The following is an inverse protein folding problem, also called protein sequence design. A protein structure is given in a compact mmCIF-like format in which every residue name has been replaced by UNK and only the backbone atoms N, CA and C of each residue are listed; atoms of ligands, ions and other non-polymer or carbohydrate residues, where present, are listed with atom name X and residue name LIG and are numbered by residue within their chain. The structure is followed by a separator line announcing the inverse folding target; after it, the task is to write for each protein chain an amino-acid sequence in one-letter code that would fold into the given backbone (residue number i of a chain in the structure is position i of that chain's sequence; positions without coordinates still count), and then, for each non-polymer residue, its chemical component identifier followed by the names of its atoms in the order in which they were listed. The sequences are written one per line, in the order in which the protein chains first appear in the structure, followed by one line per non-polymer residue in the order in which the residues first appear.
data_IF_496518509704
#
_entry.id   IF_496518509704
#
_cell.length_a   1.000
_cell.length_b   1.000
_cell.length_c   1.000
_cell.angle_alpha   90.00
_cell.angle_beta   90.00
_cell.angle_gamma   90.00
#
_symmetry.space_group_name_H-M   'P 1'
#
loop_
_entity.id
_entity.type
_entity.pdbx_description
1 polymer ?
#
# COMPACT_ATOMS: atom_id res chain seq x y z
N UNK A 1 2.64 1.53 3.60
CA UNK A 1 1.09 0.69 3.87
C UNK A 1 0.58 0.89 5.17
N UNK A 2 1.29 0.75 6.35
CA UNK A 2 0.58 1.03 7.66
C UNK A 2 0.15 2.66 7.70
N UNK A 3 1.44 3.65 7.25
CA UNK A 3 0.90 4.79 7.36
C UNK A 3 -0.34 5.44 6.69
N UNK A 4 -0.63 4.78 5.53
CA UNK A 4 -1.74 5.02 4.33
C UNK A 4 -2.35 4.20 5.04
N UNK A 5 -2.75 3.14 5.84
CA UNK A 5 -4.35 2.52 6.95
C UNK A 5 -4.58 3.82 7.51
N UNK A 6 -3.65 4.22 8.24
CA UNK A 6 -3.78 5.25 9.30
C UNK A 6 -4.47 6.32 9.26
N UNK A 7 -3.75 6.48 7.72
CA UNK A 7 -4.38 8.33 7.42
C UNK A 7 -5.86 7.87 6.67
N UNK A 8 -6.18 7.06 6.25
CA UNK A 8 -7.09 6.55 5.58
C UNK A 8 -8.68 6.40 6.79
N UNK A 9 -8.33 5.67 7.71
CA UNK A 9 -9.24 5.46 8.29
C UNK A 9 -9.48 6.61 9.05
N UNK A 10 -8.34 7.64 9.55
CA UNK A 10 -9.28 9.22 10.01
C UNK A 10 -9.95 9.96 9.43
N UNK A 11 -9.45 9.75 7.49
CA UNK A 11 -9.82 10.94 6.60
C UNK A 11 -11.39 10.58 6.12
N UNK A 12 -11.60 8.80 6.25
CA UNK A 12 -12.83 8.22 6.56
C UNK A 12 -13.75 9.06 7.67
N UNK A 13 -13.61 8.40 8.66
CA UNK A 13 -14.24 8.23 9.86
C UNK A 13 -14.46 9.89 10.58
N UNK A 14 -13.35 10.25 10.42
CA UNK A 14 -12.78 11.50 11.70
C UNK A 14 -11.68 11.48 12.49
N UNK A 15 -11.30 12.62 13.20
CA UNK A 15 -9.89 12.16 13.72
C UNK A 15 -10.46 10.78 15.12
N UNK A 16 -10.94 11.61 15.78
CA UNK A 16 -11.41 10.56 16.83
C UNK A 16 -11.88 9.20 16.55
N UNK A 17 -12.39 9.16 15.62
CA UNK A 17 -13.62 8.09 15.14
C UNK A 17 -13.15 7.44 14.44
N UNK A 18 -11.85 7.44 13.97
CA UNK A 18 -10.78 6.70 13.41
C UNK A 18 -9.54 6.06 13.98
N UNK A 19 -9.15 6.88 15.21
CA UNK A 19 -8.34 6.43 15.86
C UNK A 19 -9.03 4.81 16.83
N UNK A 20 -10.27 5.74 17.14
CA UNK A 20 -11.11 4.25 17.81
C UNK A 20 -11.15 3.17 17.32
N UNK A 21 -11.41 3.87 15.85
CA UNK A 21 -11.95 2.14 14.90
C UNK A 21 -10.46 1.43 15.15
N UNK A 22 -9.52 2.10 14.73
CA UNK A 22 -7.76 1.44 14.61
C UNK A 22 -7.64 0.24 16.10
N UNK A 23 -8.25 1.29 17.00
CA UNK A 23 -8.24 0.67 18.46
C UNK A 23 -8.90 -0.43 18.70
N UNK A 24 -10.35 -0.22 18.01
CA UNK A 24 -11.24 -1.63 17.64
C UNK A 24 -10.36 -2.82 17.01
N UNK A 25 -10.34 -2.22 15.36
CA UNK A 25 -9.11 -3.39 14.75
C UNK A 25 -7.84 -3.79 15.40
N UNK A 26 -7.44 -3.24 16.10
CA UNK A 26 -6.05 -4.17 16.78
C UNK A 26 -6.41 -5.24 17.89
N UNK A 27 -7.68 -5.51 18.55
CA UNK A 27 -8.49 -7.13 19.18
C UNK A 27 -8.43 -7.97 18.08
N UNK A 28 -8.24 -7.60 17.00
CA UNK A 28 -8.63 -8.65 16.15
C UNK A 28 -7.10 -8.58 15.22
N UNK A 29 -5.65 -8.17 15.49
CA UNK A 29 -5.04 -8.29 15.03
C UNK A 29 -3.69 -8.96 15.94
N UNK A 30 -3.25 -10.18 14.84
CA UNK A 30 -2.27 -11.28 15.39
C UNK A 30 -1.03 -10.89 15.77
N UNK A 31 -0.49 -10.11 14.20
CA UNK A 31 0.72 -9.54 13.89
C UNK A 31 0.80 -8.27 12.92
N UNK A 32 1.64 -7.62 13.26
CA UNK A 32 1.88 -6.51 12.65
C UNK A 32 3.69 -7.04 11.90
N UNK A 33 2.98 -6.96 10.24
CA UNK A 33 4.15 -7.42 9.67
C UNK A 33 5.29 -5.85 9.51
N UNK A 34 6.60 -6.19 9.10
CA UNK A 34 7.64 -4.86 9.14
C UNK A 34 7.06 -4.66 7.29
N UNK A 35 7.26 -5.85 6.43
CA UNK A 35 7.12 -5.45 5.00
C UNK A 35 5.19 -4.96 4.78
N UNK A 36 5.35 -3.62 3.90
CA UNK A 36 3.57 -4.16 3.45
C UNK A 36 3.14 -5.12 2.49
N UNK A 37 3.76 -5.91 1.63
CA UNK A 37 3.69 -7.35 1.35
C UNK A 37 3.40 -8.17 2.38
N UNK A 38 3.79 -8.25 3.42
CA UNK A 38 3.96 -9.39 4.63
C UNK A 38 2.44 -9.57 4.18
N UNK A 39 1.80 -9.41 4.49
CA UNK A 39 0.29 -9.50 5.01
C UNK A 39 -0.58 -10.52 4.31
N UNK A 40 -0.14 -10.27 2.56
CA UNK A 40 -0.81 -10.75 1.40
C UNK A 40 0.38 -12.31 1.03
N UNK A 41 1.50 -12.02 1.85
CA UNK A 41 2.17 -13.54 1.79
C UNK A 41 1.82 -14.01 3.06
N UNK A 42 1.71 -13.78 3.95
CA UNK A 42 0.66 -14.85 5.80
C UNK A 42 -0.10 -15.35 5.31
N UNK A 43 -1.45 -14.83 4.42
CA UNK A 43 -2.72 -15.22 3.84
C UNK A 43 -2.28 -16.56 2.37
N UNK A 44 -0.83 -16.27 1.76
CA UNK A 44 -0.42 -17.02 1.10
C UNK A 44 0.27 -18.44 1.38
N UNK A 45 1.21 -18.15 2.85
CA UNK A 45 1.27 -19.33 3.30
C UNK A 45 0.16 -19.81 4.55
N UNK A 46 -0.81 -19.75 4.83
CA UNK A 46 -1.58 -19.61 5.70
C UNK A 46 -1.39 -19.35 7.20
N UNK A 47 -0.38 -18.47 7.50
CA UNK A 47 -0.11 -18.34 8.58
C UNK A 47 -1.56 -17.03 9.23
N UNK A 48 -2.05 -16.32 8.28
CA UNK A 48 -3.32 -15.64 8.97
C UNK A 48 -4.63 -15.93 7.85
N UNK A 49 -5.45 -15.44 8.35
CA UNK A 49 -7.02 -15.89 7.46
C UNK A 49 -7.53 -14.62 6.78
N UNK A 50 -6.81 -13.44 7.26
CA UNK A 50 -7.91 -12.39 7.01
C UNK A 50 -6.16 -11.02 6.48
N UNK A 51 -6.10 -10.37 5.44
CA UNK A 51 -4.88 -9.68 5.62
C UNK A 51 -4.96 -8.19 5.20
N UNK A 52 -4.37 -7.17 6.03
CA UNK A 52 -4.37 -5.73 5.31
C UNK A 52 -3.34 -5.25 5.06
N UNK A 53 -3.56 -5.19 3.67
CA UNK A 53 -2.48 -4.57 2.51
C UNK A 53 -2.53 -4.10 1.36
N UNK A 54 -1.90 -4.10 0.43
CA UNK A 54 -1.63 -3.40 -1.41
C UNK A 54 -2.63 -4.45 -1.94
N UNK A 55 -4.07 -3.95 -2.52
CA UNK A 55 -4.50 -5.60 -3.53
C UNK A 55 -3.37 -6.04 -4.82
N UNK A 56 -2.50 -5.02 -5.23
CA UNK A 56 -1.50 -6.03 -6.42
C UNK A 56 -0.40 -6.80 -5.56
N UNK A 57 -0.36 -6.31 -4.18
CA UNK A 57 0.35 -7.59 -3.70
C UNK A 57 -0.72 -8.88 -3.48
N UNK A 58 -2.09 -8.63 -2.97
CA UNK A 58 -2.79 -9.83 -2.93
C UNK A 58 -2.81 -10.98 -4.24
N UNK A 59 -2.82 -9.87 -5.75
CA UNK A 59 -2.57 -10.58 -6.79
C UNK A 59 -1.81 -11.23 -6.88
N UNK A 60 -0.37 -10.90 -7.15
CA UNK A 60 0.93 -11.46 -6.85
C UNK A 60 1.21 -12.60 -5.93
N UNK A 61 -0.08 -12.66 -5.02
CA UNK A 61 0.38 -14.22 -4.31
C UNK A 61 -0.22 -15.19 -5.17
N UNK A 62 -1.44 -14.48 -5.38
CA UNK A 62 -2.18 -15.39 -6.32
C UNK A 62 -2.06 -16.23 -7.84
N UNK A 63 -1.58 -15.40 -8.41
CA UNK A 63 -1.15 -15.13 -9.92
C UNK A 63 0.35 -15.86 -9.63
N UNK A 64 1.02 -15.32 -9.68
CA UNK A 64 2.81 -15.85 -9.49
C UNK A 64 3.14 -16.36 -8.60
N UNK A 65 2.79 -16.71 -7.87
CA UNK A 65 3.43 -17.36 -6.09
C UNK A 65 2.07 -18.73 -5.97
N UNK A 66 0.81 -18.50 -6.97
CA UNK A 66 0.28 -20.20 -7.16
C UNK A 66 -0.87 -19.93 -6.40
N UNK A 67 -1.11 -19.32 -5.07
CA UNK A 67 -2.20 -19.23 -4.03
C UNK A 67 -3.72 -19.37 -4.31
N UNK A 68 -4.04 -20.57 -4.76
CA UNK A 68 -5.34 -20.54 -5.37
C UNK A 68 -6.80 -20.41 -4.62
N UNK A 69 -6.48 -20.38 -3.44
CA UNK A 69 -6.90 -20.35 -2.18
C UNK A 69 -7.38 -19.12 -1.05
N UNK A 70 -7.09 -18.31 -2.46
CA UNK A 70 -6.66 -16.80 -2.12
C UNK A 70 -8.02 -15.69 -2.05
N UNK A 71 -8.81 -15.45 -1.77
CA UNK A 71 -9.80 -13.92 -2.23
C UNK A 71 -9.44 -12.75 -1.95
N UNK A 72 -9.37 -11.97 -3.36
CA UNK A 72 -8.87 -10.72 -2.78
C UNK A 72 -10.51 -9.26 -3.13
N UNK A 73 -10.69 -9.20 -1.96
CA UNK A 73 -11.83 -7.98 -1.34
C UNK A 73 -11.64 -6.67 -1.64
N UNK A 74 -12.21 -6.29 -2.87
CA UNK A 74 -12.25 -4.91 -3.14
C UNK A 74 -12.99 -4.19 -2.50
N UNK A 75 -12.80 -2.89 -1.59
CA UNK A 75 -14.07 -2.47 -0.76
C UNK A 75 -15.19 -1.70 -1.85
N UNK A 76 -16.62 -2.14 -1.65
CA UNK A 76 -16.98 -1.19 -2.23
C UNK A 76 -17.57 0.30 -1.79
N UNK A 77 -16.95 0.60 -0.79
CA UNK A 77 -16.68 2.00 -0.47
C UNK A 77 -15.15 2.59 -1.19
N UNK A 78 -14.82 2.28 -1.97
CA UNK A 78 -13.68 2.71 -2.05
C UNK A 78 -12.07 2.74 -1.13
N UNK A 79 -11.38 2.83 -2.05
CA UNK A 79 -10.01 2.62 -0.98
C UNK A 79 -9.20 3.74 -1.00
N UNK A 80 -8.25 4.14 -0.02
CA UNK A 80 -7.00 4.62 -0.58
C UNK A 80 -6.30 4.46 -1.55
N UNK A 81 -5.26 5.17 -2.15
CA UNK A 81 -4.31 5.28 -3.08
C UNK A 81 -3.03 6.01 -2.32
N UNK A 82 -1.84 5.42 -3.22
CA UNK A 82 -0.55 6.45 -3.21
C UNK A 82 -0.18 6.00 -4.44
N UNK A 83 0.56 7.27 -4.99
CA UNK A 83 1.17 7.33 -5.68
C UNK A 83 2.66 7.57 -5.81
N UNK A 84 3.51 6.56 -6.44
CA UNK A 84 5.14 6.22 -6.20
C UNK A 84 5.40 7.74 -6.77
N UNK A 85 6.84 7.77 -6.18
CA UNK A 85 7.85 8.66 -6.60
C UNK A 85 8.88 8.69 -6.87
N UNK A 86 9.47 9.47 -7.73
CA UNK A 86 10.87 9.31 -7.91
C UNK A 86 11.60 10.52 -7.74
N UNK A 87 13.09 10.84 -7.51
CA UNK A 87 13.55 12.04 -7.05
C UNK A 87 15.02 12.36 -7.55
N UNK A 88 15.55 13.32 -7.82
CA UNK A 88 17.07 13.83 -7.76
C UNK A 88 16.94 14.41 -6.71
N UNK A 89 18.20 14.12 -5.85
CA UNK A 89 18.82 14.60 -4.46
C UNK A 89 19.13 15.76 -4.86
N UNK A 90 19.07 16.47 -3.91
CA UNK A 90 20.19 17.62 -3.74
C UNK A 90 21.71 17.45 -3.69
N UNK A 91 22.72 18.16 -4.91
CA UNK A 91 23.92 17.88 -5.14
C UNK A 91 24.19 16.58 -5.52
N UNK A 92 23.41 15.89 -6.22
CA UNK A 92 23.58 14.45 -6.86
C UNK A 92 25.26 14.48 -7.65
N UNK A 93 25.73 13.84 -7.53
CA UNK A 93 27.08 13.19 -8.35
C UNK A 93 27.23 13.61 -9.88
N UNK A 94 25.82 13.47 -10.22
CA UNK A 94 26.16 12.64 -11.56
C UNK A 94 23.99 13.25 -12.16
N UNK A 95 23.79 14.53 -12.05
CA UNK A 95 22.27 15.03 -12.41
C UNK A 95 21.83 15.00 -13.67
N UNK A 96 23.37 14.85 -14.57
CA UNK A 96 22.15 15.07 -16.43
C UNK A 96 22.18 13.24 -16.38
N UNK A 97 22.85 12.38 -15.45
CA UNK A 97 22.27 11.09 -16.05
C UNK A 97 21.08 10.89 -14.87
N UNK A 98 20.80 10.64 -13.85
CA UNK A 98 19.42 11.12 -12.69
C UNK A 98 18.77 11.46 -13.68
N UNK A 99 18.60 12.68 -14.37
CA UNK A 99 17.49 13.32 -15.18
C UNK A 99 17.38 12.41 -16.71
N UNK A 100 18.15 12.05 -17.57
CA UNK A 100 17.86 10.73 -18.29
C UNK A 100 17.48 9.29 -17.82
N UNK A 101 17.96 9.37 -16.37
CA UNK A 101 17.53 7.68 -16.11
C UNK A 101 15.62 7.86 -15.86
N UNK A 102 15.44 9.18 -14.84
CA UNK A 102 13.96 9.90 -14.77
C UNK A 102 13.07 9.48 -15.45
N UNK A 103 13.60 10.35 -17.22
CA UNK A 103 13.00 10.26 -18.74
C UNK A 103 12.53 9.32 -18.96
N UNK A 104 13.57 7.89 -18.54
CA UNK A 104 13.15 6.90 -18.92
C UNK A 104 12.08 6.51 -17.86
N UNK A 105 12.24 6.33 -16.71
CA UNK A 105 11.42 5.48 -15.83
C UNK A 105 10.01 5.76 -16.28
N UNK A 106 9.91 7.15 -15.96
CA UNK A 106 8.36 7.39 -16.24
C UNK A 106 7.78 7.24 -17.90
N UNK A 107 9.02 6.64 -18.60
CA UNK A 107 8.05 6.47 -20.22
C UNK A 107 7.38 5.36 -20.28
N UNK A 108 6.12 5.38 -20.96
CA UNK A 108 5.07 4.02 -20.62
C UNK A 108 6.20 3.01 -21.20
N UNK A 109 6.88 3.03 -22.26
CA UNK A 109 7.81 1.74 -22.02
C UNK A 109 8.32 1.19 -21.29
N UNK A 110 9.06 1.83 -20.26
CA UNK A 110 9.46 1.25 -18.99
C UNK A 110 8.61 0.88 -17.58
N UNK A 111 7.43 1.69 -17.29
CA UNK A 111 6.36 1.47 -16.39
C UNK A 111 5.69 0.10 -16.63
N UNK A 112 5.46 0.11 -17.72
CA UNK A 112 4.86 -1.26 -18.35
C UNK A 112 5.35 -2.49 -18.23
N UNK A 113 6.68 -2.52 -18.01
CA UNK A 113 7.66 -3.32 -17.50
C UNK A 113 7.24 -3.78 -15.98
N UNK A 114 6.56 -3.32 -15.39
CA UNK A 114 5.92 -3.21 -14.09
C UNK A 114 5.16 -4.93 -13.93
N UNK A 115 4.28 -4.69 -14.91
CA UNK A 115 3.35 -6.05 -14.72
C UNK A 115 4.11 -6.97 -15.18
N UNK A 116 5.25 -7.27 -16.18
CA UNK A 116 5.71 -8.43 -17.12
C UNK A 116 6.27 -9.08 -15.80
N UNK A 117 6.55 -8.19 -14.84
CA UNK A 117 7.68 -8.70 -13.40
C UNK A 117 6.88 -8.40 -12.38
N UNK A 118 5.45 -9.14 -12.36
CA UNK A 118 5.02 -9.35 -11.18
C UNK A 118 4.39 -8.41 -10.23
N UNK A 119 4.48 -6.80 -10.88
CA UNK A 119 3.66 -5.36 -10.31
C UNK A 119 2.86 -4.75 -10.96
N UNK A 120 1.34 -5.12 -10.36
CA UNK A 120 0.24 -5.18 -11.25
C UNK A 120 -0.52 -3.99 -10.61
N UNK A 121 0.33 -2.51 -10.12
CA UNK A 121 -0.09 -1.60 -10.21
C UNK A 121 -0.53 -1.03 -10.89
N UNK A 122 -1.86 0.20 -10.65
CA UNK A 122 -2.23 0.85 -12.05
C UNK A 122 -0.85 1.86 -12.12
N UNK A 123 -1.15 2.40 -13.27
CA UNK A 123 0.06 3.53 -14.10
C UNK A 123 -0.34 4.64 -14.07
N UNK A 124 0.13 5.82 -13.36
CA UNK A 124 -0.45 7.02 -13.36
C UNK A 124 0.59 7.95 -14.55
N UNK A 125 1.04 7.18 -15.70
CA UNK A 125 1.76 8.16 -16.70
C UNK A 125 0.67 7.80 -17.85
N UNK A 126 0.05 9.16 -17.96
CA UNK A 126 -0.76 9.35 -19.51
C UNK A 126 -0.34 8.21 -20.73
N UNK A 127 -1.52 7.56 -21.55
CA UNK A 127 -0.85 6.42 -22.56
C UNK A 127 -0.26 5.81 -22.19
N UNK A 128 0.50 5.20 -21.01
CA UNK A 128 0.92 3.41 -20.32
C UNK A 128 -0.38 2.98 -20.79
N UNK A 129 0.12 1.59 -20.92
CA UNK A 129 -1.39 0.12 -20.90
C UNK A 129 -0.97 -0.21 -19.36
N UNK A 130 -2.37 -0.04 -19.00
CA UNK A 130 -2.72 -0.84 -17.75
C UNK A 130 -2.58 -2.01 -17.23
N UNK A 131 -2.47 -2.71 -16.21
CA UNK A 131 -2.49 -4.23 -16.25
C UNK A 131 -3.59 -4.77 -16.29
N UNK A 132 -4.04 -5.44 -17.31
CA UNK A 132 -5.06 -5.96 -17.66
C UNK A 132 -5.68 -7.23 -16.37
N UNK A 133 -4.57 -7.53 -16.33
CA UNK A 133 -5.34 -8.13 -14.68
C UNK A 133 -5.41 -7.46 -13.69
N UNK A 134 -5.20 -6.59 -13.10
CA UNK A 134 -5.54 -5.65 -12.07
C UNK A 134 -7.65 -5.87 -12.25
N UNK A 135 -7.45 -5.14 -13.27
CA UNK A 135 -9.00 -5.10 -13.80
C UNK A 135 -9.58 -6.49 -13.64
N UNK A 136 -9.46 -7.38 -13.90
CA UNK A 136 -10.02 -8.78 -14.10
C UNK A 136 -10.07 -8.87 -12.30
N UNK A 137 -9.13 -8.79 -11.54
CA UNK A 137 -9.67 -8.86 -10.37
C UNK A 137 -10.25 -8.13 -9.44
N UNK A 138 -11.07 -7.00 -10.35
CA UNK A 138 -12.09 -6.52 -9.83
C UNK A 138 -11.37 -5.05 -9.33
N UNK A 139 -10.69 -4.94 -9.32
CA UNK A 139 -8.99 -3.20 -9.14
C UNK A 139 -10.03 -2.01 -10.31
N UNK A 140 -10.47 -1.08 -9.97
CA UNK A 140 -10.86 0.00 -10.27
C UNK A 140 -10.53 1.12 -10.03
N UNK A 141 -8.99 2.19 -11.02
CA UNK A 141 -8.70 3.30 -10.36
C UNK A 141 -9.55 4.07 -10.45
N UNK A 142 -10.37 4.21 -10.50
CA UNK A 142 -11.30 5.44 -9.94
C UNK A 142 -12.37 5.30 -8.74
N UNK A 143 -12.57 3.22 -7.88
CA UNK A 143 -12.83 3.21 -6.53
C UNK A 143 -12.02 3.43 -5.65
N UNK A 144 -11.53 5.04 -5.82
CA UNK A 144 -10.74 5.32 -4.48
C UNK A 144 -11.48 6.62 -4.08
N UNK A 145 -11.44 7.26 -2.45
CA UNK A 145 -12.05 7.91 -1.84
C UNK A 145 -11.29 9.02 -1.88
N UNK A 146 -11.57 9.82 -1.88
CA UNK A 146 -11.13 11.73 -1.61
C UNK A 146 -10.49 11.66 -0.78
N UNK A 147 -9.08 11.05 -1.04
CA UNK A 147 -8.18 11.03 0.17
C UNK A 147 -6.84 12.19 -0.13
N UNK A 148 -6.91 12.85 0.97
CA UNK A 148 -6.63 14.30 1.37
C UNK A 148 -4.74 14.23 1.60
N UNK A 149 -3.80 14.29 0.32
CA UNK A 149 -2.82 14.13 0.53
C UNK A 149 -1.79 15.02 1.28
N UNK A 150 -2.15 16.11 1.42
CA UNK A 150 -1.85 17.33 1.83
C UNK A 150 -1.95 17.52 3.13
N UNK A 151 -3.34 16.33 3.73
CA UNK A 151 -3.49 16.46 5.16
C UNK A 151 -2.39 15.28 5.53
N UNK A 152 -2.62 14.16 4.97
CA UNK A 152 -1.15 13.21 4.87
C UNK A 152 -0.16 13.67 5.17
N UNK A 153 0.48 14.79 4.23
CA UNK A 153 1.84 15.10 4.51
C UNK A 153 1.94 15.61 5.49
N UNK A 154 1.22 16.59 6.16
CA UNK A 154 1.21 17.69 7.48
C UNK A 154 1.19 16.90 8.88
N UNK A 155 0.24 15.63 8.66
CA UNK A 155 -0.10 15.03 9.81
C UNK A 155 0.59 13.33 9.77
N UNK A 156 0.71 12.65 9.17
CA UNK A 156 0.80 11.36 9.31
C UNK A 156 1.60 11.08 10.60
N UNK A 157 2.70 12.04 10.88
CA UNK A 157 3.37 11.41 11.74
C UNK A 157 2.89 11.67 13.45
N UNK A 158 2.20 12.51 13.25
CA UNK A 158 1.03 12.72 14.10
C UNK A 158 -0.16 12.15 14.79
N UNK A 159 -0.54 11.21 13.67
CA UNK A 159 -1.72 10.18 13.70
C UNK A 159 -1.19 9.02 13.99
N UNK A 160 0.35 8.40 13.15
CA UNK A 160 1.04 7.38 14.13
C UNK A 160 0.97 7.00 15.28
N UNK A 161 1.71 8.63 15.77
CA UNK A 161 1.77 8.85 17.30
C UNK A 161 0.67 8.78 18.09
N UNK A 162 -0.08 9.10 17.85
CA UNK A 162 -1.39 9.00 18.82
C UNK A 162 -1.94 7.59 18.59
N UNK A 163 -1.99 7.18 17.50
CA UNK A 163 -2.30 5.08 17.26
C UNK A 163 -1.82 4.68 17.87
N UNK A 164 -0.10 5.13 17.93
CA UNK A 164 0.26 3.84 19.19
C UNK A 164 0.48 5.01 20.20
N UNK A 165 -0.13 5.36 21.07
CA UNK A 165 -0.17 6.05 22.16
C UNK A 165 -1.75 5.49 22.72
N UNK A 166 -2.62 5.11 22.08
CA UNK A 166 -4.02 4.68 21.93
C UNK A 166 -3.45 3.19 22.25
N UNK A 167 -2.96 2.64 21.03
CA UNK A 167 -2.91 1.20 21.05
C UNK A 167 -1.86 0.81 22.48
N UNK A 168 -1.30 1.63 23.74
CA UNK A 168 -0.34 1.25 24.70
C UNK A 168 1.10 0.89 23.83
N UNK A 169 1.59 1.35 22.79
CA UNK A 169 2.94 1.16 22.42
C UNK A 169 2.76 0.00 21.97
N UNK A 170 4.26 -0.32 21.32
CA UNK A 170 4.50 -1.81 20.98
C UNK A 170 4.49 -2.68 21.70
N UNK A 171 3.70 -3.49 21.35
CA UNK A 171 3.79 -4.98 21.73
C UNK A 171 4.48 -6.25 20.94
N UNK A 172 4.54 -7.49 21.39
CA UNK A 172 5.21 -8.67 21.04
C UNK A 172 4.54 -9.01 19.54
N UNK A 173 3.61 -8.59 19.21
CA UNK A 173 2.56 -8.48 17.79
C UNK A 173 3.62 -7.97 16.80
N UNK A 174 4.32 -6.97 17.07
CA UNK A 174 5.21 -6.51 16.16
C UNK A 174 6.56 -7.61 15.43
N UNK A 175 7.04 -7.53 14.20
CA UNK A 175 8.02 -8.00 13.79
C UNK A 175 9.54 -7.28 14.13
N UNK A 176 9.99 -8.39 14.66
CA UNK A 176 11.34 -7.86 14.87
C UNK A 176 12.23 -7.80 13.49
N UNK A 177 13.49 -7.37 14.23
CA UNK A 177 14.13 -7.31 12.88
C UNK A 177 15.11 -8.59 12.78
N UNK A 178 14.96 -9.33 13.60
CA UNK A 178 15.61 -10.49 13.57
C UNK A 178 15.00 -11.70 13.15
N UNK A 179 13.50 -11.60 12.88
CA UNK A 179 12.39 -12.43 12.28
C UNK A 179 12.73 -13.01 10.55
#
# INVERSE_FOLDING_TARGET
TAKLIINTMIQKYGHDEGIQYLVDLDKNVEVYTKSGSGPSKNIGTGECTIGLGFLHDGIFQIVDQGYGNIELVVPSSGTSCEVGATAIFKGAKHPNAAKLWIEYALSPECVELAAQNGSYQFLVIDNAQQPEIATEFGLDPNNVMDYDFEDAKNNTDTYVAEVMEALGGGDDRFETEDA
#
